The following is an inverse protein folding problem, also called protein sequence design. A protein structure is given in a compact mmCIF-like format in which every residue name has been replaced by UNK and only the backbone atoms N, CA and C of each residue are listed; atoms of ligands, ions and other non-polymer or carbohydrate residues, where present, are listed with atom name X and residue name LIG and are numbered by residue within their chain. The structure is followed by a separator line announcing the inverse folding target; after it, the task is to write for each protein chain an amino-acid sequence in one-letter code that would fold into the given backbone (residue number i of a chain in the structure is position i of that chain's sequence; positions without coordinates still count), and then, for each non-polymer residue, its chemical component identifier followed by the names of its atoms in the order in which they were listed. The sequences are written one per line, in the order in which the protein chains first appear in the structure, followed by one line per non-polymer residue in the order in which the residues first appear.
data_IF_403008951507
#
_entry.id   IF_403008951507
#
_cell.length_a   1.000
_cell.length_b   1.000
_cell.length_c   1.000
_cell.angle_alpha   90.00
_cell.angle_beta   90.00
_cell.angle_gamma   90.00
#
_symmetry.space_group_name_H-M   'P 1'
#
loop_
_entity.id
_entity.type
_entity.pdbx_description
1 polymer ?
#
# COMPACT_ATOMS: atom_id res chain seq x y z
N UNK A 1 -8.75 -7.19 -31.24
CA UNK A 1 -8.76 -8.31 -30.16
C UNK A 1 -9.95 -9.16 -29.73
N UNK A 2 -9.93 -10.20 -29.43
CA UNK A 2 -11.23 -11.43 -29.81
C UNK A 2 -11.62 -10.86 -28.25
N UNK A 3 -13.16 -10.68 -28.12
CA UNK A 3 -13.84 -10.68 -26.77
C UNK A 3 -14.46 -11.68 -26.56
N UNK A 4 -14.42 -11.80 -25.26
CA UNK A 4 -14.84 -13.14 -24.73
C UNK A 4 -16.49 -13.88 -25.15
N UNK A 5 -17.10 -13.00 -25.63
CA UNK A 5 -18.29 -13.86 -26.36
C UNK A 5 -19.46 -13.83 -25.71
N UNK A 6 -19.67 -13.17 -24.29
CA UNK A 6 -20.85 -12.45 -23.51
C UNK A 6 -21.28 -11.27 -23.35
N UNK A 7 -22.30 -11.31 -22.58
CA UNK A 7 -22.76 -10.24 -22.53
C UNK A 7 -22.67 -9.92 -21.04
N UNK A 8 -22.02 -8.63 -21.02
CA UNK A 8 -21.54 -7.91 -19.15
C UNK A 8 -23.25 -8.30 -18.10
N UNK A 9 -24.06 -8.54 -18.67
CA UNK A 9 -25.02 -9.19 -17.82
C UNK A 9 -24.86 -10.89 -17.61
N UNK A 10 -23.75 -11.35 -18.17
CA UNK A 10 -23.86 -12.75 -17.46
C UNK A 10 -22.87 -12.83 -16.92
N UNK A 11 -22.61 -11.83 -16.27
CA UNK A 11 -21.04 -12.02 -15.26
C UNK A 11 -21.77 -11.88 -13.62
N UNK A 12 -21.47 -12.96 -12.51
CA UNK A 12 -22.37 -12.71 -11.38
C UNK A 12 -21.13 -11.99 -10.61
N UNK A 13 -19.87 -12.43 -10.99
CA UNK A 13 -19.12 -11.79 -9.73
C UNK A 13 -17.69 -11.32 -10.40
N UNK A 14 -17.02 -10.44 -9.88
CA UNK A 14 -15.70 -10.22 -10.26
C UNK A 14 -15.25 -10.10 -8.94
N UNK A 15 -13.69 -10.67 -9.06
CA UNK A 15 -13.05 -10.76 -8.04
C UNK A 15 -11.65 -10.04 -8.80
N UNK A 16 -11.18 -8.73 -7.38
CA UNK A 16 -9.81 -8.04 -7.75
C UNK A 16 -8.47 -8.67 -6.93
N UNK A 17 -7.52 -9.11 -7.73
CA UNK A 17 -6.17 -9.46 -7.23
C UNK A 17 -5.08 -8.08 -7.71
N UNK A 18 -4.11 -8.00 -7.02
CA UNK A 18 -2.88 -6.87 -7.31
C UNK A 18 -1.85 -7.26 -6.56
N UNK A 19 -0.81 -6.92 -6.84
CA UNK A 19 0.55 -6.86 -5.86
C UNK A 19 0.27 -6.72 -4.40
N UNK A 20 0.78 -8.01 -3.67
CA UNK A 20 1.34 -7.75 -2.43
C UNK A 20 1.79 -6.02 -1.65
N UNK A 21 1.36 -5.94 -0.79
CA UNK A 21 2.47 -4.47 -0.01
C UNK A 21 2.71 -3.22 -1.50
N UNK A 22 3.26 -2.05 -0.89
CA UNK A 22 3.21 -0.92 -1.66
C UNK A 22 2.57 -0.11 -0.53
N UNK A 23 1.91 0.67 -0.71
CA UNK A 23 2.01 2.20 -0.43
C UNK A 23 0.58 3.02 -1.46
N UNK A 24 -0.87 3.12 -1.26
CA UNK A 24 -1.45 3.53 -1.79
C UNK A 24 -2.52 4.89 -0.96
N UNK A 25 -2.62 5.99 -0.94
CA UNK A 25 -3.08 7.04 -0.11
C UNK A 25 -3.85 7.50 -1.27
N UNK A 26 -5.00 8.09 -0.43
CA UNK A 26 -5.99 9.07 -0.92
C UNK A 26 -5.75 9.98 0.15
N UNK A 27 -6.55 11.70 -0.37
CA UNK A 27 -6.24 12.21 0.92
C UNK A 27 -7.75 12.40 1.36
N UNK A 28 -8.16 13.65 2.41
CA UNK A 28 -9.41 13.76 2.90
C UNK A 28 -10.68 14.11 2.35
N UNK A 29 -10.41 14.28 0.89
CA UNK A 29 -11.68 15.02 -0.11
C UNK A 29 -11.70 13.39 -1.00
N UNK A 30 -11.47 12.22 -0.55
CA UNK A 30 -11.48 10.95 -1.21
C UNK A 30 -10.27 10.67 -3.05
N UNK A 31 -9.90 12.38 -2.95
CA UNK A 31 -9.68 12.33 -4.17
C UNK A 31 -7.58 11.20 -4.12
N UNK A 32 -7.22 10.80 -5.38
CA UNK A 32 -5.93 10.19 -5.45
C UNK A 32 -4.31 11.10 -5.27
N UNK A 33 -3.96 10.62 -3.75
CA UNK A 33 -2.77 11.24 -3.20
C UNK A 33 -1.17 10.82 -3.64
N UNK A 34 -1.02 9.40 -3.49
CA UNK A 34 -0.08 8.66 -3.81
C UNK A 34 0.35 7.44 -4.47
N UNK A 35 0.89 7.14 -4.93
CA UNK A 35 0.85 5.62 -5.21
C UNK A 35 2.52 4.65 -5.49
N UNK A 36 2.64 3.97 -4.62
CA UNK A 36 4.22 3.55 -4.15
C UNK A 36 4.15 1.74 -4.73
N UNK A 37 5.10 1.04 -5.53
CA UNK A 37 4.44 -0.13 -6.22
C UNK A 37 5.52 -1.46 -5.01
N UNK A 38 4.95 -2.07 -4.99
CA UNK A 38 5.63 -3.08 -3.49
C UNK A 38 7.01 -3.72 -4.25
N UNK A 39 8.00 -3.02 -5.74
CA UNK A 39 9.31 -3.21 -5.75
C UNK A 39 10.04 -2.08 -5.05
N UNK A 40 9.25 -1.07 -4.80
CA UNK A 40 9.97 0.58 -4.42
C UNK A 40 11.34 0.46 -3.03
N UNK A 41 12.03 0.84 -2.96
CA UNK A 41 13.51 0.34 -2.16
C UNK A 41 13.43 1.68 -1.21
N UNK A 42 13.08 3.00 -1.39
CA UNK A 42 13.44 4.36 -0.84
C UNK A 42 13.28 4.41 0.43
N UNK A 43 12.57 3.37 1.05
CA UNK A 43 12.50 3.04 3.18
C UNK A 43 13.28 2.38 3.29
N UNK A 44 14.18 1.81 2.47
CA UNK A 44 15.38 0.63 3.19
C UNK A 44 16.70 1.46 4.25
N UNK A 45 16.59 2.05 4.46
CA UNK A 45 17.90 2.45 5.51
C UNK A 45 16.72 2.82 6.60
N UNK A 46 15.32 3.00 6.56
CA UNK A 46 14.18 3.37 7.27
C UNK A 46 13.59 1.95 7.70
N UNK A 47 13.91 1.03 7.15
CA UNK A 47 13.39 -0.31 7.22
C UNK A 47 14.35 -0.84 8.16
N UNK A 48 15.85 -0.63 7.86
CA UNK A 48 17.36 -1.21 8.64
C UNK A 48 16.98 -0.31 10.06
N UNK A 49 16.72 1.07 10.35
CA UNK A 49 16.49 1.32 11.30
C UNK A 49 15.28 0.90 12.64
N UNK A 50 14.34 0.88 11.65
CA UNK A 50 13.27 0.17 12.60
C UNK A 50 13.31 -1.60 13.00
N UNK A 51 14.39 -2.17 11.98
CA UNK A 51 14.50 -3.78 12.13
C UNK A 51 15.45 -3.85 13.36
N UNK A 52 16.42 -2.21 13.47
CA UNK A 52 17.49 -2.91 14.25
C UNK A 52 16.86 -2.56 15.59
N UNK A 53 15.55 -1.17 15.45
CA UNK A 53 15.13 -1.10 17.19
C UNK A 53 14.34 -1.58 17.82
N UNK A 54 13.25 -2.23 16.63
CA UNK A 54 11.71 -3.22 17.12
C UNK A 54 11.88 -4.33 16.45
N UNK A 55 12.85 -4.84 15.45
CA UNK A 55 12.77 -5.77 14.62
C UNK A 55 11.46 -7.20 15.41
N UNK A 56 12.06 -7.88 16.70
CA UNK A 56 11.72 -8.84 17.27
C UNK A 56 10.73 -9.08 18.15
N UNK A 57 10.13 -7.34 18.41
CA UNK A 57 8.64 -6.89 18.96
C UNK A 57 7.64 -7.23 18.11
N UNK A 58 7.97 -6.40 16.55
CA UNK A 58 7.30 -6.74 15.05
C UNK A 58 7.51 -8.02 14.94
N UNK A 59 8.19 -8.88 15.03
CA UNK A 59 7.94 -10.15 14.90
C UNK A 59 7.08 -11.01 15.30
N UNK A 60 7.25 -10.90 16.79
CA UNK A 60 6.29 -11.64 18.20
C UNK A 60 4.16 -10.51 17.53
N UNK A 61 4.48 -9.25 17.16
CA UNK A 61 3.08 -9.51 17.09
C UNK A 61 2.24 -9.74 15.67
N UNK A 62 3.47 -9.59 14.19
CA UNK A 62 2.77 -9.72 12.75
C UNK A 62 3.40 -10.48 12.27
N UNK A 63 4.61 -11.23 12.89
CA UNK A 63 5.04 -12.28 12.00
C UNK A 63 6.02 -11.79 11.23
N UNK A 64 6.49 -10.42 10.98
CA UNK A 64 7.39 -9.85 10.28
C UNK A 64 8.45 -8.88 10.53
N UNK A 65 9.24 -8.76 10.49
CA UNK A 65 10.13 -7.76 10.93
C UNK A 65 10.28 -6.52 9.47
N UNK A 66 10.41 -5.36 9.60
CA UNK A 66 10.52 -4.05 9.09
C UNK A 66 11.10 -4.39 7.60
N UNK A 67 10.56 -4.06 6.21
CA UNK A 67 11.34 -4.16 5.22
C UNK A 67 11.05 -3.05 4.48
N UNK A 68 11.41 -3.06 2.75
CA UNK A 68 11.52 -1.66 3.04
C UNK A 68 9.81 -1.13 1.74
N UNK A 69 9.18 -2.14 1.02
CA UNK A 69 8.29 -2.09 0.70
C UNK A 69 7.04 -2.01 1.21
N UNK A 70 6.84 -2.39 2.45
CA UNK A 70 6.12 -3.12 3.48
C UNK A 70 5.28 -1.35 3.56
N UNK A 71 3.65 -1.36 3.24
CA UNK A 71 2.67 -0.53 3.86
C UNK A 71 3.17 0.37 4.99
N UNK A 72 2.91 0.09 6.68
CA UNK A 72 3.67 0.85 7.48
C UNK A 72 4.85 1.03 7.49
N UNK A 73 5.82 0.52 6.61
CA UNK A 73 7.32 1.16 6.85
C UNK A 73 7.44 2.50 5.80
N UNK A 74 7.00 2.12 4.17
CA UNK A 74 6.17 2.95 3.80
C UNK A 74 5.65 4.59 3.98
N UNK A 75 4.68 4.16 4.51
CA UNK A 75 3.86 5.26 5.31
C UNK A 75 4.75 5.77 6.39
N UNK A 76 5.71 4.89 6.93
CA UNK A 76 6.56 5.98 8.05
C UNK A 76 7.68 6.65 7.41
N UNK A 77 8.19 6.22 6.47
CA UNK A 77 9.12 7.15 5.08
C UNK A 77 8.24 8.67 4.67
N UNK A 78 6.69 7.94 4.34
CA UNK A 78 6.05 9.67 4.06
C UNK A 78 6.01 10.23 4.98
N UNK A 79 5.17 10.03 6.25
CA UNK A 79 5.46 10.61 7.15
C UNK A 79 7.00 11.74 7.45
N UNK A 80 7.77 10.89 7.59
CA UNK A 80 9.60 11.49 8.19
C UNK A 80 9.93 12.54 6.94
N UNK A 81 9.67 12.14 5.39
CA UNK A 81 10.40 13.10 4.51
C UNK A 81 9.07 13.89 3.87
N UNK A 82 8.02 13.67 3.65
CA UNK A 82 6.65 14.41 2.73
C UNK A 82 5.63 14.70 4.28
N UNK A 83 5.65 15.16 5.02
CA UNK A 83 4.82 15.48 6.71
C UNK A 83 3.62 15.97 5.17
N UNK A 84 3.65 16.89 4.85
CA UNK A 84 2.33 17.42 4.63
C UNK A 84 1.42 16.59 3.39
N UNK A 85 2.16 15.71 2.90
CA UNK A 85 1.61 14.40 2.31
C UNK A 85 1.07 13.81 3.42
N UNK A 86 1.57 13.02 4.49
CA UNK A 86 1.33 12.74 5.72
C UNK A 86 -0.05 12.61 5.95
N UNK A 87 0.02 14.60 6.00
CA UNK A 87 -0.79 15.29 7.01
C UNK A 87 -2.53 14.92 6.70
N UNK A 88 -1.98 15.13 4.88
CA UNK A 88 -3.06 14.97 3.99
C UNK A 88 -3.75 14.11 3.28
N UNK A 89 -3.06 13.05 4.44
CA UNK A 89 -3.90 11.27 4.01
C UNK A 89 -5.29 11.28 4.65
N UNK A 90 -6.30 10.89 4.03
CA UNK A 90 -7.34 10.12 4.16
C UNK A 90 -7.72 9.15 4.76
N UNK A 91 -7.05 8.05 3.62
CA UNK A 91 -7.00 6.28 3.41
C UNK A 91 -5.47 6.40 3.17
N UNK A 92 -5.26 5.17 3.73
CA UNK A 92 -4.23 3.67 3.38
C UNK A 92 -4.69 2.59 2.64
N UNK A 93 -4.30 2.31 1.60
CA UNK A 93 -4.93 1.45 0.76
C UNK A 93 -3.90 0.71 0.12
N UNK A 94 -3.85 -0.76 -0.27
CA UNK A 94 -3.29 -1.42 -1.36
C UNK A 94 -3.63 -1.30 -2.66
N UNK A 95 -3.17 -1.46 -3.65
CA UNK A 95 -3.42 -1.44 -4.85
C UNK A 95 -4.58 -1.75 -5.06
N UNK A 96 -4.44 -3.15 -4.94
CA UNK A 96 -6.43 -3.99 -4.99
C UNK A 96 -7.53 -2.79 -4.38
N UNK A 97 -7.29 -2.60 -3.35
CA UNK A 97 -8.35 -2.16 -2.10
C UNK A 97 -8.69 -0.68 -2.87
N UNK A 98 -7.36 0.10 -3.31
CA UNK A 98 -7.76 1.54 -3.98
C UNK A 98 -8.49 1.12 -5.86
N UNK A 99 -8.58 0.31 -5.95
CA UNK A 99 -9.11 -0.29 -7.46
C UNK A 99 -10.66 -0.28 -6.96
N UNK A 100 -11.01 -0.90 -6.38
CA UNK A 100 -12.25 -1.74 -5.79
C UNK A 100 -12.96 -1.06 -4.93
N UNK A 101 -12.46 0.05 -4.21
CA UNK A 101 -13.02 1.30 -3.01
C UNK A 101 -13.05 2.56 -3.91
N UNK A 102 -12.34 2.84 -4.94
CA UNK A 102 -12.53 4.47 -5.38
C UNK A 102 -13.94 4.55 -6.49
#
# INVERSE_FOLDING_TARGET
MATAGFDAADIAVIGCAGHGNGLYLRDKSDGPLVGIQSLDSRAADLASELAAAHGDRFHEICLQKPWPSQTPTLLAWIKRHEPEIYANTGAVLLCKDFITLS
#
